data_IF_817491418583
#
_entry.id   IF_817491418583
#
_cell.length_a   1.000
_cell.length_b   1.000
_cell.length_c   1.000
_cell.angle_alpha   90.00
_cell.angle_beta   90.00
_cell.angle_gamma   90.00
#
_symmetry.space_group_name_H-M   'P 1'
#
loop_
_entity.id
_entity.type
_entity.pdbx_description
1 polymer ?
#
# COMPACT_ATOMS: atom_id res chain seq x y z
N UNK A 1 19.23 -24.45 -72.70
CA UNK A 1 19.62 -23.33 -71.68
C UNK A 1 19.02 -23.31 -71.36
N UNK A 2 18.34 -23.74 -69.77
CA UNK A 2 16.81 -23.25 -69.25
C UNK A 2 17.28 -22.33 -68.01
N UNK A 3 16.58 -20.95 -67.70
CA UNK A 3 16.71 -20.46 -66.49
C UNK A 3 15.05 -20.80 -65.90
N UNK A 4 15.26 -20.57 -65.14
CA UNK A 4 14.11 -21.31 -64.17
C UNK A 4 14.30 -20.08 -63.23
N UNK A 5 13.65 -18.66 -63.00
CA UNK A 5 12.91 -17.76 -61.92
C UNK A 5 12.21 -18.35 -60.91
N UNK A 6 12.66 -18.32 -59.86
CA UNK A 6 12.23 -18.62 -58.18
C UNK A 6 11.44 -17.71 -57.79
N UNK A 7 10.77 -17.16 -57.57
CA UNK A 7 9.71 -15.93 -56.93
C UNK A 7 9.67 -16.65 -55.26
N UNK A 8 10.52 -15.34 -54.87
CA UNK A 8 10.44 -15.65 -53.04
C UNK A 8 9.02 -14.54 -53.02
N UNK A 9 8.33 -15.62 -52.18
CA UNK A 9 6.95 -14.74 -51.23
C UNK A 9 7.71 -14.63 -49.88
N UNK A 10 7.82 -13.64 -49.49
CA UNK A 10 7.79 -13.15 -48.45
C UNK A 10 6.74 -12.97 -47.22
N UNK A 11 6.90 -13.83 -46.38
CA UNK A 11 6.22 -14.42 -45.26
C UNK A 11 5.96 -13.18 -44.17
N UNK A 12 4.91 -12.34 -44.25
CA UNK A 12 5.16 -11.39 -43.03
C UNK A 12 4.70 -12.17 -42.09
N UNK A 13 5.71 -11.72 -40.92
CA UNK A 13 5.91 -12.43 -39.37
C UNK A 13 4.81 -11.25 -38.82
N UNK A 14 3.74 -11.90 -38.16
CA UNK A 14 2.76 -11.30 -37.42
C UNK A 14 3.35 -11.53 -35.76
N UNK A 15 4.06 -10.60 -35.71
CA UNK A 15 4.38 -10.28 -33.98
C UNK A 15 3.64 -10.00 -33.55
N UNK A 16 3.02 -10.92 -32.43
CA UNK A 16 1.76 -10.20 -31.43
C UNK A 16 2.77 -9.23 -30.05
N UNK A 17 1.84 -8.03 -30.70
CA UNK A 17 1.97 -7.07 -29.68
C UNK A 17 1.70 -7.80 -28.46
N UNK A 18 2.37 -7.62 -26.94
CA UNK A 18 2.15 -8.24 -26.00
C UNK A 18 1.11 -6.56 -25.60
N UNK A 19 0.31 -7.21 -24.78
CA UNK A 19 -1.52 -6.55 -24.08
C UNK A 19 -0.58 -6.20 -23.37
N UNK A 20 -0.11 -4.95 -23.46
CA UNK A 20 0.45 -4.19 -21.72
C UNK A 20 -0.57 -4.63 -20.73
N UNK A 21 -0.23 -5.45 -19.79
CA UNK A 21 -1.25 -5.33 -18.63
C UNK A 21 -1.84 -4.30 -18.32
N UNK A 22 -3.40 -3.98 -18.49
CA UNK A 22 -3.62 -3.37 -17.54
C UNK A 22 -4.03 -3.11 -16.10
N UNK A 23 -3.90 -4.42 -15.78
CA UNK A 23 -3.66 -4.90 -14.32
C UNK A 23 -2.11 -4.75 -13.93
N UNK A 24 -1.81 -4.15 -12.37
CA UNK A 24 -0.91 -4.40 -11.62
C UNK A 24 -0.86 -5.10 -10.30
N UNK A 25 -0.28 -6.33 -10.02
CA UNK A 25 -0.77 -6.98 -9.05
C UNK A 25 0.64 -7.18 -8.06
N UNK A 26 0.54 -6.86 -7.09
CA UNK A 26 2.04 -7.16 -6.19
C UNK A 26 2.03 -7.75 -4.73
N UNK A 27 3.28 -8.22 -3.89
CA UNK A 27 2.74 -7.82 -2.39
C UNK A 27 4.05 -6.47 -2.03
N UNK A 28 3.61 -6.58 -0.58
CA UNK A 28 4.49 -5.64 -0.08
C UNK A 28 5.01 -6.25 0.92
N UNK A 29 5.96 -5.50 2.04
CA UNK A 29 6.41 -5.72 3.48
C UNK A 29 6.91 -4.75 3.89
N UNK A 30 6.38 -4.24 4.99
CA UNK A 30 6.98 -2.86 5.39
C UNK A 30 7.26 -2.92 7.10
N UNK A 31 8.25 -3.31 7.29
CA UNK A 31 8.71 -2.83 8.79
C UNK A 31 8.62 -1.53 8.84
N UNK A 32 7.76 -1.20 10.30
CA UNK A 32 7.60 -0.19 10.69
C UNK A 32 8.58 0.61 12.01
N UNK A 33 9.09 1.42 11.74
CA UNK A 33 10.34 2.06 12.26
C UNK A 33 9.84 3.43 13.64
N UNK A 34 8.93 4.36 12.46
CA UNK A 34 9.01 5.56 13.21
C UNK A 34 7.50 5.64 13.67
N UNK A 35 7.26 5.61 15.16
CA UNK A 35 6.22 6.07 16.03
C UNK A 35 5.98 7.73 16.18
N UNK A 36 4.80 8.24 16.35
CA UNK A 36 4.48 9.53 16.49
C UNK A 36 3.11 10.14 16.30
N UNK A 37 2.80 10.86 17.51
CA UNK A 37 1.79 11.76 17.62
C UNK A 37 0.70 12.37 16.26
N UNK A 38 -0.64 12.36 16.00
CA UNK A 38 -1.06 13.33 15.40
C UNK A 38 -2.37 13.21 16.07
N UNK A 39 -2.78 14.91 15.42
CA UNK A 39 -4.16 15.00 16.26
C UNK A 39 -4.95 14.06 15.41
N UNK A 40 -6.63 14.53 16.17
CA UNK A 40 -7.69 13.81 16.04
C UNK A 40 -7.98 13.84 13.85
N UNK A 41 -7.35 15.20 12.89
CA UNK A 41 -7.94 15.37 11.97
C UNK A 41 -6.14 14.46 11.31
N UNK A 42 -5.26 14.46 11.56
CA UNK A 42 -4.36 13.72 11.30
C UNK A 42 -2.69 14.76 10.94
N UNK A 43 -3.02 15.93 11.89
CA UNK A 43 -1.94 16.55 11.35
C UNK A 43 -0.70 16.29 12.55
N UNK A 44 0.61 16.69 12.17
CA UNK A 44 1.81 15.98 13.15
C UNK A 44 1.17 16.95 14.20
N UNK A 45 1.43 16.57 16.19
CA UNK A 45 1.16 16.51 17.06
C UNK A 45 2.50 16.48 18.08
N UNK A 46 3.69 16.65 18.11
CA UNK A 46 4.63 16.48 18.59
C UNK A 46 4.49 16.57 20.29
N UNK A 47 3.68 17.30 21.03
CA UNK A 47 3.66 16.99 22.15
C UNK A 47 2.80 16.14 22.67
N UNK A 48 2.32 15.20 21.81
CA UNK A 48 1.58 13.72 21.88
C UNK A 48 2.54 12.53 21.75
N UNK A 49 4.19 12.98 21.63
CA UNK A 49 5.10 11.57 21.25
C UNK A 49 5.51 10.81 22.34
N UNK A 50 5.62 11.47 23.64
CA UNK A 50 5.82 10.64 24.26
C UNK A 50 4.94 9.68 25.31
N UNK A 51 3.39 9.85 25.28
CA UNK A 51 1.77 9.38 25.05
C UNK A 51 2.47 8.19 24.27
N UNK A 52 2.44 8.50 22.68
CA UNK A 52 2.29 7.51 21.80
C UNK A 52 3.75 6.54 22.21
N UNK A 53 4.57 6.54 22.33
CA UNK A 53 5.95 5.79 22.80
C UNK A 53 5.76 5.23 23.70
N UNK A 54 5.20 5.72 25.12
CA UNK A 54 4.74 4.47 25.99
C UNK A 54 3.40 3.89 26.00
N UNK A 55 2.84 3.95 24.53
CA UNK A 55 1.34 3.49 24.65
C UNK A 55 1.81 1.99 24.00
N UNK A 56 2.49 2.65 22.92
CA UNK A 56 2.61 1.69 21.55
C UNK A 56 3.72 1.47 21.20
N UNK A 57 4.59 1.89 22.26
CA UNK A 57 6.41 1.49 21.41
C UNK A 57 6.72 0.26 21.47
N UNK A 58 6.23 -0.89 21.97
CA UNK A 58 5.94 -2.11 21.85
C UNK A 58 5.56 -2.65 20.58
N UNK A 59 5.23 -1.86 19.66
CA UNK A 59 4.73 -2.53 18.32
C UNK A 59 6.27 -1.72 17.52
N UNK A 60 6.80 -0.53 17.64
CA UNK A 60 8.05 -0.48 16.50
C UNK A 60 8.99 -1.45 16.54
N UNK A 61 9.26 -1.90 14.99
CA UNK A 61 9.54 -2.95 14.61
C UNK A 61 9.01 -3.41 14.26
N UNK A 62 7.26 -4.09 14.32
CA UNK A 62 6.73 -4.37 14.11
C UNK A 62 6.68 -4.54 11.91
N UNK A 63 5.92 -5.21 11.32
CA UNK A 63 6.10 -5.53 9.88
C UNK A 63 4.30 -5.29 9.52
N UNK A 64 3.85 -4.72 8.77
CA UNK A 64 2.83 -4.74 8.00
C UNK A 64 3.38 -5.46 6.62
N UNK A 65 2.38 -6.44 6.24
CA UNK A 65 2.48 -7.11 4.82
C UNK A 65 1.45 -7.13 4.49
N UNK A 66 1.11 -7.48 2.69
CA UNK A 66 0.22 -7.57 2.16
C UNK A 66 0.24 -7.91 1.00
N UNK A 67 -1.35 -8.07 -0.30
CA UNK A 67 -0.76 -7.73 -1.73
C UNK A 67 -2.07 -6.35 -1.87
N UNK A 68 -1.86 -6.16 -3.04
CA UNK A 68 -2.64 -5.08 -4.03
C UNK A 68 -2.72 -5.76 -5.23
N UNK A 69 -4.00 -5.39 -6.01
CA UNK A 69 -4.35 -5.16 -7.43
C UNK A 69 -4.74 -4.26 -7.61
N UNK A 70 -4.61 -3.86 -8.97
CA UNK A 70 -4.52 -2.15 -9.20
C UNK A 70 -4.67 -2.54 -10.84
N UNK A 71 -6.36 -2.05 -11.46
CA UNK A 71 -6.28 -1.60 -12.95
C UNK A 71 -6.01 -0.66 -12.88
N UNK A 72 -5.16 -0.12 -14.07
CA UNK A 72 -4.15 1.18 -13.97
C UNK A 72 -5.20 2.03 -15.10
N UNK A 73 -6.27 1.43 -15.54
CA UNK A 73 -6.90 2.02 -16.61
C UNK A 73 -8.28 2.20 -16.35
N UNK A 74 -9.07 1.39 -15.91
CA UNK A 74 -10.11 1.24 -15.33
C UNK A 74 -10.48 1.76 -13.48
N UNK A 75 -9.35 2.18 -12.70
CA UNK A 75 -9.28 2.43 -11.71
C UNK A 75 -9.89 1.30 -10.56
N UNK A 76 -10.31 0.68 -11.14
CA UNK A 76 -10.64 -0.37 -10.13
C UNK A 76 -9.40 -1.38 -9.31
N UNK A 77 -9.56 -1.06 -7.67
CA UNK A 77 -8.30 -1.59 -7.21
C UNK A 77 -8.85 -2.24 -5.80
N UNK A 78 -8.00 -3.03 -5.52
CA UNK A 78 -8.23 -3.85 -3.89
C UNK A 78 -6.87 -4.40 -3.31
N UNK A 79 -6.88 -3.88 -1.99
CA UNK A 79 -5.40 -4.19 -1.44
C UNK A 79 -6.06 -5.46 0.31
N UNK A 80 -4.67 -5.82 0.49
CA UNK A 80 -4.57 -6.95 1.96
C UNK A 80 -4.02 -6.00 2.57
N UNK A 81 -3.76 -5.86 4.16
CA UNK A 81 -3.05 -5.65 5.17
C UNK A 81 -3.03 -7.09 6.35
N UNK A 82 -1.85 -7.78 6.42
CA UNK A 82 -1.21 -8.31 7.77
C UNK A 82 -0.53 -8.16 8.69
N UNK A 83 -1.33 -7.20 9.89
CA UNK A 83 -0.31 -6.74 10.96
C UNK A 83 -0.77 -7.87 12.67
N UNK A 84 0.44 -8.21 12.85
CA UNK A 84 0.18 -8.58 14.31
C UNK A 84 -0.72 -10.12 13.61
N UNK A 85 -0.02 -10.64 12.80
CA UNK A 85 -0.88 -11.66 12.09
C UNK A 85 -2.50 -11.85 12.33
N UNK A 86 -2.90 -10.79 12.37
CA UNK A 86 -4.55 -10.20 11.95
C UNK A 86 -4.76 -9.95 10.21
N UNK A 87 -5.39 -10.35 9.33
CA UNK A 87 -5.91 -9.79 7.97
C UNK A 87 -6.66 -8.74 7.98
N UNK A 88 -6.76 -7.66 7.37
CA UNK A 88 -7.93 -6.80 6.90
C UNK A 88 -8.02 -6.28 5.30
N UNK A 89 -8.91 -6.07 4.92
CA UNK A 89 -9.41 -5.91 3.67
C UNK A 89 -9.07 -4.55 3.59
N UNK A 90 -8.87 -4.12 2.28
CA UNK A 90 -7.90 -2.38 2.21
C UNK A 90 -9.06 -1.97 1.15
N UNK A 91 -9.51 -0.37 1.00
CA UNK A 91 -10.01 -0.09 -0.38
C UNK A 91 -9.74 0.94 -0.59
N UNK A 92 -9.61 1.41 -1.30
CA UNK A 92 -8.88 2.60 -2.46
C UNK A 92 -9.54 3.75 -2.28
N UNK A 93 -8.50 5.16 -2.11
CA UNK A 93 -8.92 6.17 -1.24
C UNK A 93 -9.34 6.80 -2.14
N UNK A 94 -8.86 7.02 -3.90
CA UNK A 94 -9.12 8.09 -4.70
C UNK A 94 -8.28 8.81 -4.84
N UNK A 95 -6.92 9.27 -4.02
CA UNK A 95 -5.92 10.48 -3.72
C UNK A 95 -5.40 9.88 -4.95
N UNK A 96 -5.35 11.88 -5.92
CA UNK A 96 -4.66 11.80 -6.92
C UNK A 96 -3.39 11.82 -7.16
N UNK A 97 -2.40 11.26 -7.94
CA UNK A 97 -0.60 11.09 -8.11
C UNK A 97 -0.18 9.73 -6.95
N UNK A 98 -0.96 9.34 -6.62
CA UNK A 98 -0.91 7.56 -6.09
C UNK A 98 -1.62 6.81 -5.72
N UNK A 99 -1.44 5.42 -5.52
CA UNK A 99 -2.52 4.48 -5.74
C UNK A 99 -2.16 4.64 -3.57
N UNK A 100 -3.76 4.74 -2.75
CA UNK A 100 -3.64 5.23 -1.33
C UNK A 100 -4.95 4.23 -1.34
N UNK A 101 -4.69 3.20 -0.79
CA UNK A 101 -5.62 2.52 -0.15
C UNK A 101 -5.74 2.18 1.79
N UNK A 102 -6.94 2.03 2.36
CA UNK A 102 -7.35 2.03 3.81
C UNK A 102 -8.51 1.03 4.21
N UNK A 103 -8.09 0.41 5.18
CA UNK A 103 -9.23 -0.48 5.79
C UNK A 103 -10.37 0.34 6.13
N UNK A 104 -11.91 -0.24 6.26
CA UNK A 104 -12.67 0.43 6.47
C UNK A 104 -13.07 -0.26 7.75
N UNK A 105 -12.43 -0.09 8.84
CA UNK A 105 -12.71 -0.99 10.33
C UNK A 105 -11.71 -1.76 9.78
N UNK A 106 -11.67 -2.60 11.13
CA UNK A 106 -10.53 -3.27 11.22
C UNK A 106 -11.27 -4.98 12.14
N UNK A 107 -10.59 -6.51 11.88
CA UNK A 107 -11.10 -7.35 12.42
C UNK A 107 -10.98 -7.18 14.16
N UNK A 108 -11.17 -7.38 15.12
CA UNK A 108 -11.50 -7.55 16.47
C UNK A 108 -9.86 -7.76 17.37
N UNK A 109 -9.38 -8.71 16.39
CA UNK A 109 -7.92 -9.07 17.24
C UNK A 109 -7.30 -7.26 17.07
N UNK A 110 -6.87 -6.59 15.75
CA UNK A 110 -6.49 -5.41 16.02
C UNK A 110 -7.36 -4.40 16.50
N UNK A 111 -8.49 -3.99 16.56
CA UNK A 111 -9.36 -3.09 17.18
C UNK A 111 -8.92 -3.44 18.86
N UNK A 112 -8.99 -5.00 19.39
CA UNK A 112 -8.70 -5.48 20.57
C UNK A 112 -7.17 -4.17 20.96
N UNK A 113 -6.12 -4.03 20.07
CA UNK A 113 -4.78 -3.64 20.25
C UNK A 113 -5.01 -2.06 20.19
N UNK A 114 -6.08 -1.76 19.81
CA UNK A 114 -6.33 -0.19 19.62
C UNK A 114 -6.60 0.16 18.03
N UNK A 115 -5.46 -0.20 17.27
CA UNK A 115 -5.49 -0.26 15.54
C UNK A 115 -7.02 0.15 15.02
N UNK A 116 -7.09 1.28 14.58
CA UNK A 116 -8.17 2.28 14.23
C UNK A 116 -7.85 1.88 12.49
N UNK A 117 -7.11 1.99 11.84
CA UNK A 117 -6.65 1.88 10.37
C UNK A 117 -5.30 1.09 10.10
N UNK A 118 -5.06 0.77 8.91
CA UNK A 118 -4.46 0.62 8.11
C UNK A 118 -3.94 1.20 6.93
N UNK A 119 -3.04 2.43 6.60
CA UNK A 119 -3.16 2.70 5.70
C UNK A 119 -1.98 2.55 4.18
N UNK A 120 -1.91 1.97 3.34
CA UNK A 120 -0.92 1.91 2.12
C UNK A 120 -0.89 2.75 1.30
N UNK A 121 -0.07 3.11 0.72
CA UNK A 121 0.45 4.59 -0.30
C UNK A 121 1.41 3.58 -1.09
N UNK A 122 1.30 3.28 -2.74
CA UNK A 122 2.35 3.11 -3.63
C UNK A 122 2.34 4.68 -4.84
N UNK A 123 3.79 4.58 -4.94
CA UNK A 123 4.06 5.99 -5.82
C UNK A 123 3.29 5.06 -6.96
N UNK A 124 3.02 6.01 -8.23
CA UNK A 124 2.35 5.39 -9.57
C UNK A 124 3.27 4.52 -10.79
N UNK A 125 4.20 4.37 -10.06
CA UNK A 125 5.48 3.18 -10.59
C UNK A 125 5.69 2.51 -9.58
N UNK A 126 5.36 2.50 -8.56
CA UNK A 126 5.12 1.34 -7.74
C UNK A 126 6.79 1.09 -7.16
N UNK A 127 7.40 2.08 -6.84
CA UNK A 127 8.61 2.48 -6.76
C UNK A 127 8.93 2.20 -4.91
N UNK A 128 8.26 2.86 -5.02
CA UNK A 128 7.92 3.77 -3.16
C UNK A 128 6.65 2.75 -2.63
N UNK A 129 6.83 2.67 -1.63
CA UNK A 129 5.39 2.02 -0.37
C UNK A 129 6.17 2.37 0.84
N UNK A 130 4.91 2.96 1.31
CA UNK A 130 4.91 3.93 2.82
C UNK A 130 3.44 2.54 3.17
N UNK A 131 3.67 1.94 4.10
CA UNK A 131 2.84 1.56 5.32
C UNK A 131 2.24 2.29 7.07
N UNK A 132 1.49 2.66 6.75
CA UNK A 132 1.16 3.14 8.50
C UNK A 132 0.06 2.37 9.01
N UNK A 133 0.24 2.12 10.43
CA UNK A 133 -0.71 1.84 11.36
C UNK A 133 -1.13 3.09 12.07
N UNK A 134 -2.74 3.06 12.08
CA UNK A 134 -3.51 4.28 13.11
C UNK A 134 -3.60 3.42 14.19
N UNK A 135 -3.09 3.73 15.51
CA UNK A 135 -3.89 3.76 16.45
C UNK A 135 -4.90 4.65 17.24
N UNK A 136 -5.82 4.19 17.87
CA UNK A 136 -6.69 5.24 18.98
C UNK A 136 -5.97 5.52 20.12
N UNK A 137 -5.63 6.87 20.01
CA UNK A 137 -4.55 6.96 21.64
C UNK A 137 -5.81 7.76 21.78
N UNK A 138 -5.88 8.84 22.37
CA UNK A 138 -6.71 9.38 23.46
C UNK A 138 -7.66 10.81 23.44
N UNK A 139 -7.86 11.84 23.73
CA UNK A 139 -9.24 12.44 23.59
C UNK A 139 -8.21 13.35 22.99
N UNK A 140 -6.77 14.06 22.55
CA UNK A 140 -5.88 15.05 21.95
C UNK A 140 -5.39 14.75 21.02
N UNK A 141 -4.86 13.10 20.83
CA UNK A 141 -4.19 12.53 19.77
C UNK A 141 -4.69 11.05 18.99
N UNK A 142 -3.99 10.82 18.15
CA UNK A 142 -3.86 9.51 17.69
C UNK A 142 -2.54 9.30 17.47
N UNK A 143 -2.07 8.15 17.52
CA UNK A 143 -0.73 7.53 17.48
C UNK A 143 -0.26 7.02 15.90
N UNK A 144 0.32 7.53 14.93
CA UNK A 144 0.75 6.83 13.87
C UNK A 144 1.86 6.04 14.09
N UNK A 145 2.07 4.76 13.52
CA UNK A 145 3.58 4.00 13.09
C UNK A 145 3.45 3.74 12.03
N UNK A 146 4.96 4.13 11.34
CA UNK A 146 5.17 4.05 10.05
C UNK A 146 6.11 3.46 9.08
N UNK A 147 6.88 2.90 8.43
CA UNK A 147 7.96 3.05 7.61
C UNK A 147 8.20 4.01 7.16
N UNK A 148 7.72 5.19 7.06
CA UNK A 148 8.54 6.69 6.79
C UNK A 148 8.80 7.52 7.84
N UNK A 149 9.28 8.67 7.73
CA UNK A 149 10.15 9.87 8.91
C UNK A 149 8.79 10.41 9.39
N UNK A 150 8.52 11.07 10.10
CA UNK A 150 7.32 12.03 10.55
C UNK A 150 7.68 13.16 10.16
N UNK A 151 6.46 13.71 9.19
CA UNK A 151 6.36 15.10 8.53
C UNK A 151 5.29 15.88 8.94
#
# INVERSE_FOLDING_TARGET
>A
MTKTFLSALSLAALFPLSAMADSVSGTYDSTLDTLYAVSQPGSRAPDGDSYCKETFGKYVGSTVSGTYDINTTTLMMSATATFEGSEASMFPLGISGRYAFMTDGVPAPLSDMGVNRIILNLSTDFSDKESDVLFNGNADYNCLLSNRAAN
#
